data_IF_268327766693
#
_entry.id   IF_268327766693
#
_cell.length_a   1.000
_cell.length_b   1.000
_cell.length_c   1.000
_cell.angle_alpha   90.00
_cell.angle_beta   90.00
_cell.angle_gamma   90.00
#
_symmetry.space_group_name_H-M   'P 1'
#
loop_
_entity.id
_entity.type
_entity.pdbx_description
1 polymer ?
#
# COMPACT_ATOMS: atom_id res chain seq x y z
N UNK A 1 -1.12 -14.08 -15.50
CA UNK A 1 -2.41 -13.24 -14.64
C UNK A 1 -1.20 -11.81 -14.79
N UNK A 2 -2.10 -10.90 -16.26
CA UNK A 2 -1.53 -10.09 -16.38
C UNK A 2 -1.80 -8.83 -14.73
N UNK A 3 -0.50 -8.28 -14.35
CA UNK A 3 -0.56 -7.10 -13.64
C UNK A 3 -0.73 -6.03 -13.69
N UNK A 4 -2.10 -5.64 -13.85
CA UNK A 4 -2.06 -4.38 -14.66
C UNK A 4 -1.21 -3.24 -14.06
N UNK A 5 -0.78 -2.06 -14.09
CA UNK A 5 0.46 -1.32 -13.68
C UNK A 5 -0.40 -0.29 -12.79
N UNK A 6 -0.13 -0.23 -11.28
CA UNK A 6 -0.80 0.52 -10.19
C UNK A 6 0.70 1.19 -9.60
N UNK A 7 0.08 2.44 -9.15
CA UNK A 7 0.61 3.21 -7.91
C UNK A 7 -0.09 2.99 -6.73
N UNK A 8 1.02 2.35 -5.80
CA UNK A 8 0.35 1.90 -4.24
C UNK A 8 0.97 3.00 -3.15
N UNK A 9 0.18 4.02 -2.20
CA UNK A 9 0.24 4.47 -1.29
C UNK A 9 -0.04 4.35 -0.19
N UNK A 10 0.80 4.14 0.96
CA UNK A 10 1.20 4.18 2.11
C UNK A 10 0.51 5.53 2.83
N UNK A 11 -0.91 5.16 3.34
CA UNK A 11 -1.76 6.11 4.34
C UNK A 11 -1.42 6.17 5.78
N UNK A 12 -1.15 6.89 6.60
CA UNK A 12 -0.61 6.88 8.11
C UNK A 12 -1.57 8.16 8.66
N UNK A 13 -1.84 9.07 7.88
CA UNK A 13 -2.33 10.31 8.19
C UNK A 13 -1.71 11.20 8.11
N UNK A 14 -0.53 11.02 7.93
CA UNK A 14 1.07 12.08 8.50
C UNK A 14 0.68 13.42 7.18
N UNK A 15 1.48 14.29 7.41
CA UNK A 15 2.04 15.25 6.24
C UNK A 15 2.02 14.71 5.13
N UNK A 16 3.38 13.34 5.81
CA UNK A 16 3.90 13.20 4.27
C UNK A 16 3.27 12.20 3.45
N UNK A 17 2.36 11.48 4.24
CA UNK A 17 1.94 10.37 3.81
C UNK A 17 0.49 10.96 2.79
N UNK A 18 0.05 12.17 3.08
CA UNK A 18 -0.41 13.47 2.69
C UNK A 18 -0.25 13.97 1.25
N UNK A 19 1.23 14.34 1.53
CA UNK A 19 2.00 14.91 0.02
C UNK A 19 2.19 13.27 -1.11
N UNK A 20 2.34 12.69 -0.10
CA UNK A 20 2.44 11.27 -1.07
C UNK A 20 1.36 11.22 -2.14
N UNK A 21 -0.22 10.90 -1.11
CA UNK A 21 -1.10 10.85 -1.75
C UNK A 21 -1.76 11.93 -3.09
N UNK A 22 -1.19 13.01 -2.67
CA UNK A 22 -1.67 14.52 -3.96
C UNK A 22 -1.09 14.13 -4.65
N UNK A 23 0.41 13.94 -4.26
CA UNK A 23 1.57 13.10 -6.38
C UNK A 23 0.82 12.12 -7.15
N UNK A 24 0.76 10.94 -6.00
CA UNK A 24 0.28 9.83 -7.00
C UNK A 24 -1.38 10.45 -7.31
N UNK A 25 -2.14 10.81 -7.18
CA UNK A 25 -3.36 11.28 -7.49
C UNK A 25 -3.27 11.89 -8.88
N UNK A 26 -2.59 13.18 -8.74
CA UNK A 26 -2.11 14.07 -10.00
C UNK A 26 -1.22 12.76 -10.88
N UNK A 27 -0.59 12.28 -10.80
CA UNK A 27 0.39 11.01 -11.56
C UNK A 27 -0.47 9.85 -12.06
N UNK A 28 -1.55 9.09 -11.06
CA UNK A 28 -2.18 8.07 -12.19
C UNK A 28 -2.68 8.37 -13.06
N UNK A 29 -3.97 9.44 -13.10
CA UNK A 29 -4.56 9.65 -14.34
C UNK A 29 -3.70 10.31 -15.72
N UNK A 30 -2.86 10.82 -15.71
CA UNK A 30 -1.81 11.26 -16.66
C UNK A 30 -0.97 9.68 -17.48
N UNK A 31 -0.86 8.37 -16.67
CA UNK A 31 -0.74 7.14 -16.83
C UNK A 31 -1.28 6.45 -17.61
N UNK A 32 -2.85 6.16 -16.96
CA UNK A 32 -3.48 5.20 -16.91
C UNK A 32 -3.34 4.44 -16.37
N UNK A 33 -2.66 5.02 -15.00
CA UNK A 33 -2.96 3.36 -13.57
C UNK A 33 -3.88 3.47 -12.45
N UNK A 34 -4.02 2.34 -12.04
CA UNK A 34 -4.76 2.67 -11.06
C UNK A 34 -4.03 3.12 -10.00
N UNK A 35 -4.75 3.53 -8.63
CA UNK A 35 -4.63 3.60 -7.47
C UNK A 35 -4.75 2.76 -6.31
N UNK A 36 -3.69 2.68 -5.49
CA UNK A 36 -4.23 1.64 -4.47
C UNK A 36 -3.64 2.22 -3.03
N UNK A 37 -4.73 2.67 -2.13
CA UNK A 37 -4.43 3.20 -0.87
C UNK A 37 -3.97 2.08 0.26
N UNK A 38 -3.51 2.24 1.11
CA UNK A 38 -2.95 1.15 1.84
C UNK A 38 -2.63 2.25 3.28
N UNK A 39 -3.43 1.14 4.51
CA UNK A 39 -3.09 2.00 5.56
C UNK A 39 -2.89 0.33 6.56
N UNK A 40 -1.81 0.69 7.18
CA UNK A 40 -0.84 -0.30 7.95
C UNK A 40 -1.61 -0.20 9.42
N UNK A 41 -2.61 -0.68 9.85
CA UNK A 41 -2.97 -0.87 11.24
C UNK A 41 -1.62 -1.49 12.00
N UNK A 42 -1.34 -1.70 12.88
CA UNK A 42 -0.61 -2.27 14.35
C UNK A 42 -1.51 -3.59 14.49
N UNK A 43 -0.97 -4.67 14.54
CA UNK A 43 -1.31 -6.11 14.59
C UNK A 43 -2.16 -6.26 16.16
N UNK A 44 -1.49 -5.18 16.87
CA UNK A 44 -2.38 -5.21 18.40
C UNK A 44 -3.39 -4.68 18.66
N UNK A 45 -3.88 -3.81 17.54
CA UNK A 45 -5.12 -3.40 17.62
C UNK A 45 -6.29 -4.29 16.53
N UNK A 46 -6.05 -5.44 16.28
CA UNK A 46 -6.64 -6.14 15.17
C UNK A 46 -6.78 -7.45 16.11
N UNK A 47 -6.42 -8.19 16.75
CA UNK A 47 -6.14 -9.47 17.70
C UNK A 47 -5.05 -9.51 18.75
N UNK A 48 -5.66 -10.18 19.84
CA UNK A 48 -4.36 -10.63 20.66
C UNK A 48 -3.69 -11.63 20.22
N UNK A 49 -3.84 -12.36 19.02
CA UNK A 49 -3.21 -13.85 19.22
C UNK A 49 -2.54 -14.07 17.84
N UNK A 50 -1.42 -14.31 18.33
CA UNK A 50 0.32 -13.77 17.16
C UNK A 50 -0.17 -13.53 16.22
N UNK A 51 0.87 -12.38 15.83
CA UNK A 51 1.30 -12.28 14.41
C UNK A 51 2.79 -12.88 14.32
N UNK A 52 3.36 -13.51 13.31
CA UNK A 52 4.32 -13.89 12.38
C UNK A 52 4.22 -12.75 11.45
N UNK A 53 5.06 -12.03 11.80
CA UNK A 53 5.84 -11.43 10.44
C UNK A 53 5.99 -11.44 9.08
N UNK A 54 4.63 -11.74 8.07
CA UNK A 54 5.16 -12.11 6.79
C UNK A 54 5.67 -10.87 6.30
N UNK A 55 6.98 -11.25 5.85
CA UNK A 55 7.80 -9.91 5.24
C UNK A 55 6.97 -10.08 3.73
N UNK A 56 6.39 -8.48 3.59
CA UNK A 56 5.79 -8.34 2.03
C UNK A 56 6.55 -8.77 0.87
N UNK A 57 7.91 -9.09 0.94
CA UNK A 57 9.14 -10.05 0.24
C UNK A 57 8.48 -11.40 -0.19
N UNK A 58 8.20 -12.14 0.79
CA UNK A 58 7.51 -13.31 0.80
C UNK A 58 6.22 -13.64 0.14
N UNK A 59 5.22 -12.55 0.23
CA UNK A 59 4.16 -12.66 -0.28
C UNK A 59 4.24 -11.90 -2.20
N UNK A 60 5.34 -12.01 -2.29
CA UNK A 60 5.53 -11.53 -3.76
C UNK A 60 6.53 -12.78 -4.59
N UNK A 61 6.83 -14.05 -3.86
CA UNK A 61 7.89 -14.71 -4.15
C UNK A 61 7.72 -16.30 -4.06
N UNK A 62 6.64 -16.38 -5.17
CA UNK A 62 7.04 -17.85 -6.13
C UNK A 62 6.26 -17.92 -6.88
N UNK A 63 7.28 -17.88 -8.23
CA UNK A 63 6.75 -18.21 -9.29
C UNK A 63 5.75 -18.17 -10.09
#
# INVERSE_FOLDING_TARGET
MVVAPRIVVGVDGSPRSRAALEWAALRAPRQTLSLLLVYAVPDYLVSPGRIECQSVRDALGAC
#
